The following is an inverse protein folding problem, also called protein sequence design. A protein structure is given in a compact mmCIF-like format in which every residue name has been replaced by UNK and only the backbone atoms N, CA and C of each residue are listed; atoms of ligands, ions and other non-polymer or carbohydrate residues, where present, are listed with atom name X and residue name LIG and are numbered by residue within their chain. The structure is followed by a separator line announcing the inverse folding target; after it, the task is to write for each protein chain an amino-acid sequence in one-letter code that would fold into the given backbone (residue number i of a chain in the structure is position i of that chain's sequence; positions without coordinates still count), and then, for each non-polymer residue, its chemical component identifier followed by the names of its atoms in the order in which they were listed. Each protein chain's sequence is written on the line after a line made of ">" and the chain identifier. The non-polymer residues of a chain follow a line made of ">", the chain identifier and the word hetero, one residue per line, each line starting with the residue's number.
data_IF_530153303502
#
_entry.id   IF_530153303502
#
_cell.length_a   1.000
_cell.length_b   1.000
_cell.length_c   1.000
_cell.angle_alpha   90.00
_cell.angle_beta   90.00
_cell.angle_gamma   90.00
#
_symmetry.space_group_name_H-M   'P 1'
#
loop_
_entity.id
_entity.type
_entity.pdbx_description
1 polymer ?
#
# COMPACT_ATOMS: atom_id res chain seq x y z
N UNK A 1 -3.82 7.57 -17.51
CA UNK A 1 -3.77 6.64 -16.50
C UNK A 1 -4.20 4.82 -17.88
N UNK A 2 -2.65 4.55 -17.28
CA UNK A 2 -2.75 3.23 -18.11
C UNK A 2 -4.07 2.16 -16.95
N UNK A 3 -4.61 1.64 -17.02
CA UNK A 3 -5.02 0.82 -15.75
C UNK A 3 -5.43 -0.47 -16.25
N UNK A 4 -4.71 -0.90 -17.38
CA UNK A 4 -5.02 -2.32 -17.77
C UNK A 4 -4.01 -2.64 -18.86
N UNK A 5 -3.00 -3.46 -18.98
CA UNK A 5 -2.37 -3.81 -20.08
C UNK A 5 -1.27 -4.62 -19.39
N UNK A 6 -0.07 -5.01 -20.31
CA UNK A 6 0.88 -5.68 -20.18
C UNK A 6 2.11 -4.86 -19.66
N UNK A 7 1.96 -3.96 -20.07
CA UNK A 7 2.47 -2.41 -19.52
C UNK A 7 2.56 -2.03 -17.51
N UNK A 8 1.22 -2.34 -17.82
CA UNK A 8 0.82 -1.76 -16.24
C UNK A 8 1.32 -3.06 -15.13
N UNK A 9 1.11 -4.14 -15.54
CA UNK A 9 1.41 -5.58 -14.76
C UNK A 9 3.19 -5.64 -14.71
N UNK A 10 3.92 -4.97 -15.22
CA UNK A 10 5.51 -4.50 -15.22
C UNK A 10 5.91 -3.60 -14.10
N UNK A 11 5.13 -2.19 -14.20
CA UNK A 11 5.11 -1.58 -13.44
C UNK A 11 4.55 -1.86 -11.86
N UNK A 12 3.79 -2.59 -11.84
CA UNK A 12 3.34 -3.52 -10.32
C UNK A 12 4.07 -3.96 -10.09
N UNK A 13 4.79 -5.30 -10.74
CA UNK A 13 5.75 -5.65 -10.32
C UNK A 13 7.29 -5.54 -10.13
N UNK A 14 7.68 -4.05 -10.68
CA UNK A 14 8.71 -3.49 -10.26
C UNK A 14 8.84 -2.44 -9.05
N UNK A 15 7.29 -2.05 -8.63
CA UNK A 15 7.14 -1.18 -7.57
C UNK A 15 6.98 -2.28 -6.32
N UNK A 16 6.63 -3.29 -6.44
CA UNK A 16 6.62 -4.73 -5.75
C UNK A 16 7.80 -4.78 -5.24
N UNK A 17 8.96 -5.19 -6.37
CA UNK A 17 9.97 -5.10 -5.85
C UNK A 17 11.23 -4.36 -5.79
N UNK A 18 10.92 -2.96 -5.73
CA UNK A 18 11.51 -1.71 -5.19
C UNK A 18 11.29 -1.70 -3.59
N UNK A 19 9.83 -1.72 -3.33
CA UNK A 19 9.12 -1.60 -2.06
C UNK A 19 9.94 -2.69 -1.31
N UNK A 20 10.36 -4.24 -1.63
CA UNK A 20 11.43 -5.26 -0.93
C UNK A 20 12.31 -5.34 -1.06
N UNK A 21 12.85 -4.70 -1.67
CA UNK A 21 14.28 -4.23 -1.63
C UNK A 21 14.41 -3.12 -0.89
N UNK A 22 14.13 -2.41 -0.76
CA UNK A 22 14.53 -1.46 0.23
C UNK A 22 14.38 -1.74 1.35
N UNK A 23 13.66 -2.75 1.90
CA UNK A 23 13.39 -3.10 3.10
C UNK A 23 12.26 -2.06 4.57
N UNK A 24 11.75 -1.46 3.72
CA UNK A 24 11.73 0.23 4.46
C UNK A 24 9.78 -0.35 5.18
N UNK A 25 9.22 -1.43 4.45
CA UNK A 25 8.21 -2.07 4.74
C UNK A 25 8.51 -2.80 6.33
N UNK A 26 9.26 -3.59 6.46
CA UNK A 26 9.62 -4.27 7.68
C UNK A 26 10.22 -3.08 8.43
N UNK A 27 10.71 -2.29 8.39
CA UNK A 27 11.40 -1.49 9.34
C UNK A 27 10.16 -0.44 9.95
N UNK A 28 9.56 -0.25 9.33
CA UNK A 28 8.34 0.54 9.39
C UNK A 28 7.21 0.24 10.32
N UNK A 29 7.02 -1.40 9.95
CA UNK A 29 5.91 -2.53 10.44
C UNK A 29 6.82 -2.88 11.85
N UNK A 30 8.04 -2.95 12.35
CA UNK A 30 8.67 -3.63 13.85
C UNK A 30 8.49 -2.02 14.34
N UNK A 31 8.70 -0.34 13.70
CA UNK A 31 8.20 0.08 14.61
C UNK A 31 6.61 0.45 15.35
N UNK A 32 6.09 0.22 14.52
CA UNK A 32 4.33 -0.19 14.52
C UNK A 32 4.48 -0.45 15.68
N UNK A 33 4.79 -1.70 15.86
CA UNK A 33 4.85 -2.85 16.58
C UNK A 33 5.21 -2.97 17.84
N UNK A 34 6.59 -1.99 17.66
CA UNK A 34 6.75 -1.54 19.18
C UNK A 34 6.30 -0.40 19.84
N UNK A 35 5.51 0.05 19.01
CA UNK A 35 4.37 1.46 19.55
C UNK A 35 2.88 0.86 19.83
N UNK A 36 2.64 -0.17 19.56
CA UNK A 36 1.30 -0.51 19.56
C UNK A 36 0.70 -0.91 21.23
N UNK A 37 -0.05 -0.34 21.49
CA UNK A 37 -0.89 -0.74 22.42
C UNK A 37 -1.59 -2.05 22.60
N UNK A 38 -1.32 -2.82 23.27
CA UNK A 38 -2.10 -4.36 23.57
C UNK A 38 -3.94 -4.63 22.93
N UNK A 39 -4.41 -3.64 22.19
CA UNK A 39 -5.76 -3.70 21.84
C UNK A 39 -5.40 -4.17 20.48
N UNK A 40 -6.25 -4.96 20.28
CA UNK A 40 -6.11 -5.99 19.15
C UNK A 40 -6.26 -4.96 17.92
N UNK A 41 -5.01 -5.45 16.75
CA UNK A 41 -4.84 -4.31 15.63
C UNK A 41 -5.66 -5.03 14.85
N UNK A 42 -6.43 -2.75 14.57
CA UNK A 42 -7.30 -3.10 13.62
C UNK A 42 -7.18 -3.97 12.34
N UNK A 43 -7.94 -4.44 11.50
CA UNK A 43 -7.90 -5.01 10.19
C UNK A 43 -7.36 -4.02 9.73
N UNK A 44 -5.99 -3.70 9.40
CA UNK A 44 -5.43 -2.35 8.48
C UNK A 44 -5.21 -2.66 7.17
N UNK A 45 -4.58 -2.36 6.43
CA UNK A 45 -3.67 -2.63 5.10
C UNK A 45 -2.29 -2.98 5.42
N UNK A 46 -1.79 -3.88 4.93
CA UNK A 46 -0.01 -3.79 4.96
C UNK A 46 0.75 -2.82 5.10
N UNK A 47 1.45 -2.26 5.22
CA UNK A 47 2.24 -1.40 5.26
C UNK A 47 3.11 -1.00 3.72
N UNK A 48 3.55 -2.55 3.63
CA UNK A 48 3.52 -2.76 2.07
C UNK A 48 3.00 -2.20 1.00
N UNK A 49 1.52 -2.55 1.45
CA UNK A 49 0.45 -2.61 0.38
C UNK A 49 0.33 -0.59 -0.18
N UNK A 50 0.91 0.04 0.83
CA UNK A 50 0.59 1.33 1.03
C UNK A 50 1.60 2.11 -0.30
N UNK A 51 2.94 1.14 0.45
CA UNK A 51 4.33 2.00 -0.05
C UNK A 51 4.30 1.29 -2.05
N UNK A 52 3.72 0.40 -2.03
CA UNK A 52 3.26 -0.46 -3.52
C UNK A 52 2.35 0.58 -4.44
N UNK A 53 1.76 1.06 -3.79
CA UNK A 53 0.78 2.20 -4.18
C UNK A 53 1.07 3.31 -3.86
N UNK A 54 2.04 4.20 -3.07
CA UNK A 54 2.86 4.96 -3.51
C UNK A 54 3.38 5.14 -4.71
N UNK A 55 4.75 4.10 -4.61
CA UNK A 55 5.36 4.12 -5.69
C UNK A 55 4.58 3.61 -7.33
N UNK A 56 4.03 3.07 -7.38
CA UNK A 56 3.09 2.91 -8.51
C UNK A 56 2.14 4.61 -9.32
N UNK A 57 1.96 5.05 -7.86
CA UNK A 57 1.41 6.78 -8.20
C UNK A 57 2.37 7.63 -8.94
N UNK A 58 3.83 7.60 -8.01
CA UNK A 58 4.71 8.26 -8.38
C UNK A 58 5.31 7.68 -9.78
N UNK A 59 4.84 6.55 -10.49
CA UNK A 59 5.38 6.12 -11.40
C UNK A 59 4.26 7.02 -12.68
N UNK A 60 2.87 6.97 -12.05
CA UNK A 60 2.09 7.67 -12.99
C UNK A 60 2.24 9.57 -13.04
N UNK A 61 3.11 10.10 -12.52
CA UNK A 61 3.14 11.42 -11.90
C UNK A 61 2.04 11.89 -11.07
N UNK A 62 1.61 11.18 -9.76
CA UNK A 62 0.46 11.32 -9.24
C UNK A 62 1.07 10.93 -7.75
N UNK A 63 1.28 11.84 -6.88
CA UNK A 63 1.30 12.03 -5.24
C UNK A 63 0.38 12.21 -4.17
N UNK A 64 -0.74 11.77 -5.22
CA UNK A 64 -1.94 12.36 -4.33
C UNK A 64 -2.97 10.98 -3.39
N UNK A 65 -2.54 10.63 -2.10
CA UNK A 65 -2.93 10.12 -0.99
C UNK A 65 -4.96 9.64 -1.37
N UNK A 66 -5.51 10.69 -1.72
CA UNK A 66 -7.10 10.61 -2.31
C UNK A 66 -6.83 9.23 -3.65
N UNK A 67 -5.92 9.19 -4.69
CA UNK A 67 -5.49 8.83 -5.67
C UNK A 67 -5.66 6.77 -5.42
N UNK A 68 -4.91 6.67 -3.79
CA UNK A 68 -4.63 5.21 -3.67
C UNK A 68 -5.79 4.20 -3.58
N UNK A 69 -7.12 4.72 -2.99
CA UNK A 69 -8.01 3.61 -3.05
C UNK A 69 -8.62 3.83 -4.69
N UNK A 70 -8.61 4.32 -5.28
CA UNK A 70 -8.82 4.51 -6.89
C UNK A 70 -7.83 2.87 -7.48
N UNK A 71 -6.54 3.36 -7.18
CA UNK A 71 -5.48 2.47 -8.02
C UNK A 71 -5.91 1.19 -7.28
N UNK A 72 -6.00 0.97 -5.93
CA UNK A 72 -5.41 -0.32 -5.40
C UNK A 72 -6.95 -1.41 -5.38
N UNK A 73 -8.06 -0.58 -6.06
CA UNK A 73 -9.43 -1.05 -5.97
C UNK A 73 -9.10 -1.66 -7.46
N UNK A 74 -8.76 -0.75 -8.42
CA UNK A 74 -8.75 -1.38 -10.11
C UNK A 74 -7.72 -2.53 -10.34
N UNK A 75 -6.89 -3.13 -9.27
CA UNK A 75 -5.57 -4.34 -9.60
C UNK A 75 -6.43 -5.30 -9.58
N UNK A 76 -5.81 -5.99 -10.44
CA UNK A 76 -6.57 -7.26 -10.77
C UNK A 76 -6.35 -7.87 -9.59
N UNK A 77 -7.40 -9.69 -8.82
CA UNK A 77 -7.31 -10.02 -8.04
C UNK A 77 -6.24 -10.67 -7.25
N UNK A 78 -5.39 -11.29 -8.43
CA UNK A 78 -3.94 -11.89 -8.06
C UNK A 78 -2.97 -11.06 -7.51
N UNK A 79 -2.75 -9.92 -7.84
CA UNK A 79 -1.86 -8.34 -7.65
C UNK A 79 -2.99 -8.39 -5.85
N UNK A 80 -4.35 -7.95 -6.06
CA UNK A 80 -4.42 -7.72 -4.52
C UNK A 80 -4.18 -8.60 -3.46
N UNK A 81 -4.20 -10.11 -4.07
CA UNK A 81 -4.13 -11.09 -2.80
C UNK A 81 -2.16 -10.68 -2.40
N UNK A 82 -1.55 -10.50 -3.27
CA UNK A 82 -0.17 -10.17 -3.27
C UNK A 82 0.31 -9.11 -2.53
N UNK A 83 -0.82 -8.00 -2.03
CA UNK A 83 -0.89 -6.97 -1.43
C UNK A 83 -1.54 -7.28 -0.18
N UNK A 84 -2.21 -8.25 0.26
CA UNK A 84 -2.71 -8.42 1.01
C UNK A 84 -4.64 -7.97 1.36
N UNK A 85 -4.64 -7.35 0.04
CA UNK A 85 -6.19 -7.43 0.17
C UNK A 85 -6.92 -8.60 -0.15
N UNK A 86 -7.83 -8.60 0.90
CA UNK A 86 -8.46 -9.37 0.99
C UNK A 86 -10.47 -9.56 0.83
N UNK A 87 -11.16 -9.42 0.21
CA UNK A 87 -12.23 -9.19 -0.12
C UNK A 87 -12.99 -8.13 0.58
N UNK A 88 -12.11 -7.10 0.43
CA UNK A 88 -12.34 -5.37 1.01
C UNK A 88 -12.01 -4.46 -0.22
N UNK A 89 -13.11 -3.50 -0.15
CA UNK A 89 -12.65 -2.31 -1.16
C UNK A 89 -12.14 -1.62 -0.10
N UNK A 90 -10.75 -1.04 -0.92
CA UNK A 90 -9.53 -0.33 -0.32
C UNK A 90 -10.59 1.12 -0.32
N UNK A 91 -10.59 2.22 1.36
CA UNK A 91 -11.10 3.02 1.21
C UNK A 91 -10.76 4.25 1.59
N UNK A 92 -10.59 5.72 1.07
CA UNK A 92 -9.67 6.95 1.72
C UNK A 92 -9.82 6.63 2.98
N UNK A 93 -10.55 6.47 3.89
CA UNK A 93 -10.36 6.51 4.95
C UNK A 93 -9.49 5.21 5.63
N UNK A 94 -9.21 4.25 5.18
CA UNK A 94 -8.42 3.23 5.41
C UNK A 94 -6.90 3.52 5.30
N UNK A 95 -6.94 4.46 3.95
CA UNK A 95 -5.42 4.60 3.64
C UNK A 95 -5.15 6.02 4.71
N UNK A 96 -5.97 7.15 5.09
CA UNK A 96 -6.16 8.02 5.76
C UNK A 96 -5.05 7.72 6.87
N UNK A 97 -5.81 6.29 7.42
CA UNK A 97 -5.36 6.01 8.80
C UNK A 97 -4.48 5.54 8.85
N UNK A 98 -3.73 4.53 7.85
CA UNK A 98 -3.12 3.86 7.84
C UNK A 98 -1.67 4.79 8.11
N UNK A 99 -2.10 6.09 6.73
CA UNK A 99 -0.85 7.15 6.84
C UNK A 99 -0.15 7.81 7.85
N UNK A 100 -1.88 8.31 8.62
CA UNK A 100 -1.76 8.80 10.14
C UNK A 100 -0.90 8.10 10.88
N UNK A 101 -0.76 6.92 11.00
CA UNK A 101 -0.44 5.83 12.34
C UNK A 101 0.88 5.53 11.56
N UNK A 102 1.30 5.53 10.84
CA UNK A 102 3.24 5.43 9.79
C UNK A 102 3.80 6.86 10.65
N UNK A 103 2.80 7.88 9.62
CA UNK A 103 3.60 9.26 10.23
C UNK A 103 3.34 9.91 11.91
N UNK A 104 2.99 9.49 12.44
CA UNK A 104 3.05 9.04 14.10
C UNK A 104 4.16 8.19 14.86
N UNK A 105 4.68 7.20 14.01
CA UNK A 105 5.46 6.29 14.56
C UNK A 105 7.47 6.61 13.69
N UNK A 106 7.12 7.37 12.89
CA UNK A 106 8.33 7.69 12.32
C UNK A 106 8.75 9.71 12.56
#
# INVERSE_FOLDING_TARGET
>A
MLHSGPEFSRLVKEAEALVDESGAAIVVEQLLSATAEKSGRPRELPVRTLFVAQQLLAFEGDHFLVSVPKLLNHLDAATKRRLGIYRRTVTYRLVQHLFAVIAAAV
#
